data_IF_901422718959
#
_entry.id   IF_901422718959
#
_cell.length_a   1.000
_cell.length_b   1.000
_cell.length_c   1.000
_cell.angle_alpha   90.00
_cell.angle_beta   90.00
_cell.angle_gamma   90.00
#
_symmetry.space_group_name_H-M   'P 1'
#
loop_
_entity.id
_entity.type
_entity.pdbx_description
1 polymer ?
#
# COMPACT_ATOMS: atom_id res chain seq x y z
N UNK A 1 -23.06 -128.06 27.92
CA UNK A 1 -23.40 -129.25 26.53
C UNK A 1 -25.51 -129.16 26.52
N UNK A 2 -25.66 -128.64 25.69
CA UNK A 2 -25.33 -128.31 23.96
C UNK A 2 -26.42 -127.04 23.35
N UNK A 3 -25.30 -126.37 22.59
CA UNK A 3 -25.71 -126.24 21.40
C UNK A 3 -26.77 -125.87 20.49
N UNK A 4 -27.40 -124.75 20.03
CA UNK A 4 -28.01 -124.64 19.20
C UNK A 4 -27.68 -123.53 18.48
N UNK A 5 -27.43 -122.83 17.36
CA UNK A 5 -27.44 -122.36 16.35
C UNK A 5 -28.93 -122.45 15.24
N UNK A 6 -29.33 -121.45 15.31
CA UNK A 6 -29.54 -121.02 13.67
C UNK A 6 -29.91 -119.40 13.61
N UNK A 7 -28.92 -118.78 12.73
CA UNK A 7 -29.20 -118.51 10.95
C UNK A 7 -30.23 -116.79 10.98
N UNK A 8 -29.47 -115.71 10.35
CA UNK A 8 -29.48 -114.75 9.47
C UNK A 8 -30.54 -114.35 9.00
N UNK A 9 -31.29 -112.55 9.17
CA UNK A 9 -31.66 -112.37 8.54
C UNK A 9 -31.35 -111.07 8.46
N UNK A 10 -30.34 -110.10 8.15
CA UNK A 10 -30.22 -108.56 8.17
C UNK A 10 -31.18 -107.58 7.40
N UNK A 11 -31.38 -106.56 8.39
CA UNK A 11 -32.52 -105.83 7.56
C UNK A 11 -31.61 -104.85 7.01
N UNK A 12 -31.86 -104.22 6.03
CA UNK A 12 -30.91 -103.29 5.05
C UNK A 12 -30.63 -101.99 6.18
N UNK A 13 -29.58 -101.05 6.59
CA UNK A 13 -29.89 -99.78 7.20
C UNK A 13 -30.79 -98.61 6.23
N UNK A 14 -31.63 -97.41 6.86
CA UNK A 14 -31.92 -96.49 6.45
C UNK A 14 -30.82 -95.76 5.74
N UNK A 15 -31.67 -95.14 4.26
CA UNK A 15 -31.18 -94.63 3.55
C UNK A 15 -30.55 -92.77 4.53
N UNK A 16 -28.65 -92.73 4.29
CA UNK A 16 -28.44 -91.74 4.57
C UNK A 16 -28.67 -90.32 3.96
N UNK A 17 -29.39 -89.53 4.98
CA UNK A 17 -29.71 -88.25 4.10
C UNK A 17 -28.55 -87.88 4.44
N UNK A 18 -28.14 -86.45 3.41
CA UNK A 18 -27.32 -86.34 2.72
C UNK A 18 -27.27 -84.51 3.84
N UNK A 19 -26.15 -84.00 4.46
CA UNK A 19 -26.29 -83.28 5.13
C UNK A 19 -26.37 -81.95 4.29
N UNK A 20 -27.40 -80.83 4.41
CA UNK A 20 -27.39 -79.63 4.07
C UNK A 20 -25.85 -78.84 3.51
N UNK A 21 -26.30 -78.35 2.33
CA UNK A 21 -24.77 -77.50 2.07
C UNK A 21 -24.82 -76.32 3.19
N UNK A 22 -23.60 -76.36 3.85
CA UNK A 22 -23.25 -74.98 4.26
C UNK A 22 -23.17 -74.10 3.26
N UNK A 23 -23.76 -72.48 3.99
CA UNK A 23 -24.06 -71.48 2.81
C UNK A 23 -22.84 -70.68 2.43
N UNK A 24 -22.35 -70.70 1.30
CA UNK A 24 -21.24 -70.43 0.46
C UNK A 24 -20.51 -68.95 1.07
N UNK A 25 -19.56 -68.91 1.57
CA UNK A 25 -19.40 -67.96 2.10
C UNK A 25 -19.48 -66.57 0.72
N UNK A 26 -20.17 -65.34 1.69
CA UNK A 26 -20.36 -64.15 0.40
C UNK A 26 -19.21 -63.36 -0.28
N UNK A 27 -18.81 -64.07 -1.26
CA UNK A 27 -17.30 -63.31 -1.85
C UNK A 27 -18.13 -62.05 -2.44
N UNK A 28 -17.95 -60.93 -1.32
CA UNK A 28 -17.64 -59.68 -1.46
C UNK A 28 -16.78 -59.44 -2.89
N UNK A 29 -17.42 -59.13 -4.06
CA UNK A 29 -17.44 -58.57 -4.96
C UNK A 29 -16.34 -57.78 -5.49
N UNK A 30 -14.39 -57.76 -5.89
CA UNK A 30 -13.37 -57.34 -5.39
C UNK A 30 -13.82 -55.38 -6.00
N UNK A 31 -14.75 -55.45 -6.90
CA UNK A 31 -15.43 -54.54 -7.36
C UNK A 31 -16.15 -53.60 -6.42
N UNK A 32 -16.81 -54.27 -5.65
CA UNK A 32 -17.39 -53.59 -4.55
C UNK A 32 -16.28 -52.37 -3.28
N UNK A 33 -15.38 -54.06 -3.04
CA UNK A 33 -14.65 -53.40 -2.28
C UNK A 33 -13.69 -51.73 -2.64
N UNK A 34 -13.31 -52.22 -4.14
CA UNK A 34 -12.89 -51.03 -4.78
C UNK A 34 -13.69 -49.83 -5.23
N UNK A 35 -14.87 -50.25 -5.15
CA UNK A 35 -15.81 -48.97 -5.68
C UNK A 35 -15.89 -48.56 -3.70
N UNK A 36 -16.06 -49.04 -2.80
CA UNK A 36 -16.61 -48.34 -1.38
C UNK A 36 -14.68 -47.45 -0.75
N UNK A 37 -13.86 -48.26 -1.01
CA UNK A 37 -12.73 -47.33 -1.42
C UNK A 37 -12.19 -45.88 -2.00
N UNK A 38 -12.75 -46.48 -2.97
CA UNK A 38 -12.38 -44.94 -4.11
C UNK A 38 -13.65 -44.02 -3.67
N UNK A 39 -14.45 -44.51 -3.17
CA UNK A 39 -15.50 -42.81 -2.95
C UNK A 39 -15.13 -42.29 -1.51
N UNK A 40 -14.95 -43.06 -0.79
CA UNK A 40 -13.97 -42.65 0.87
C UNK A 40 -12.42 -42.07 0.41
N UNK A 41 -11.73 -42.29 -0.51
CA UNK A 41 -11.24 -41.78 -1.73
C UNK A 41 -10.94 -40.20 -2.20
N UNK A 42 -11.86 -40.09 -3.06
CA UNK A 42 -12.68 -39.01 -3.33
C UNK A 42 -13.16 -38.12 -2.17
N UNK A 43 -13.70 -38.10 -1.21
CA UNK A 43 -13.93 -37.86 -0.01
C UNK A 43 -13.34 -36.92 0.25
N UNK A 44 -11.97 -37.60 0.89
CA UNK A 44 -10.68 -37.36 1.77
C UNK A 44 -9.89 -36.34 0.65
N UNK A 45 -9.82 -37.16 -0.72
CA UNK A 45 -9.07 -36.18 -1.84
C UNK A 45 -9.38 -35.07 -1.69
N UNK A 46 -10.95 -34.37 -2.15
CA UNK A 46 -11.79 -33.34 -2.79
C UNK A 46 -11.50 -32.59 -1.16
N UNK A 47 -11.75 -33.21 0.25
CA UNK A 47 -11.73 -32.18 1.60
C UNK A 47 -10.58 -31.33 1.65
N UNK A 48 -9.45 -32.69 0.93
CA UNK A 48 -8.24 -31.30 1.20
C UNK A 48 -7.58 -30.38 0.14
N UNK A 49 -8.20 -30.83 -1.05
CA UNK A 49 -7.98 -29.91 -2.18
C UNK A 49 -9.15 -28.75 -1.59
N UNK A 50 -10.05 -28.58 -1.00
CA UNK A 50 -11.18 -27.70 -0.80
C UNK A 50 -10.64 -26.84 0.82
N UNK A 51 -9.63 -27.85 1.45
CA UNK A 51 -9.28 -27.04 2.98
C UNK A 51 -8.15 -26.25 2.19
N UNK A 52 -7.07 -26.28 1.47
CA UNK A 52 -5.91 -26.02 0.91
C UNK A 52 -6.10 -24.80 0.07
N UNK A 53 -7.33 -24.95 -0.90
CA UNK A 53 -8.06 -23.60 -1.42
C UNK A 53 -8.43 -22.55 -0.61
N UNK A 54 -9.30 -22.95 0.75
CA UNK A 54 -9.89 -22.06 1.60
C UNK A 54 -8.66 -21.19 2.67
N UNK A 55 -7.58 -22.15 2.72
CA UNK A 55 -6.42 -21.70 3.68
C UNK A 55 -6.05 -20.76 2.91
N UNK A 56 -5.45 -21.04 1.80
CA UNK A 56 -4.54 -19.98 0.73
C UNK A 56 -5.27 -18.84 0.46
N UNK A 57 -6.53 -18.69 0.06
CA UNK A 57 -7.39 -18.16 0.01
C UNK A 57 -7.31 -16.72 1.23
N UNK A 58 -7.75 -17.71 2.48
CA UNK A 58 -8.09 -16.87 3.92
C UNK A 58 -6.50 -16.02 4.18
N UNK A 59 -5.08 -16.72 3.76
CA UNK A 59 -3.98 -16.85 4.44
C UNK A 59 -3.73 -14.94 4.12
N UNK A 60 -4.26 -14.67 3.03
CA UNK A 60 -3.73 -12.89 2.58
C UNK A 60 -4.49 -12.01 3.28
N UNK A 61 -6.01 -12.12 3.67
CA UNK A 61 -7.00 -11.19 4.48
C UNK A 61 -6.00 -11.38 6.25
N UNK A 62 -5.90 -12.60 6.05
CA UNK A 62 -5.41 -12.63 7.71
C UNK A 62 -3.65 -11.79 7.78
N UNK A 63 -3.08 -12.35 7.05
CA UNK A 63 -1.58 -12.04 6.90
C UNK A 63 -1.91 -9.71 6.72
N UNK A 64 -2.58 -9.41 6.05
CA UNK A 64 -3.13 -7.95 6.33
C UNK A 64 -3.45 -7.83 7.53
N UNK A 65 -4.45 -8.54 8.68
CA UNK A 65 -4.58 -7.92 9.17
C UNK A 65 -3.73 -8.39 10.82
N UNK A 66 -2.93 -9.21 10.06
CA UNK A 66 -1.75 -8.89 11.19
C UNK A 66 -0.72 -7.89 10.91
N UNK A 67 -0.58 -8.04 9.63
CA UNK A 67 0.55 -6.70 9.45
C UNK A 67 -0.04 -4.89 9.26
N UNK A 68 -1.23 -5.20 9.35
CA UNK A 68 -2.35 -3.81 10.20
C UNK A 68 -2.10 -3.64 11.36
N UNK A 69 -2.21 -4.54 12.11
CA UNK A 69 -2.28 -4.66 13.35
C UNK A 69 -1.05 -4.09 14.51
N UNK A 70 0.45 -5.36 13.26
CA UNK A 70 1.99 -4.97 14.35
C UNK A 70 2.65 -4.16 13.38
N UNK A 71 2.18 -3.60 12.42
CA UNK A 71 2.92 -2.94 11.82
C UNK A 71 4.00 -3.34 10.99
N UNK A 72 4.01 -4.39 10.90
CA UNK A 72 5.04 -5.36 10.61
C UNK A 72 5.31 -4.90 8.50
N UNK A 73 6.61 -4.94 8.17
CA UNK A 73 7.25 -5.03 6.75
C UNK A 73 6.38 -3.22 6.46
N UNK A 74 5.98 -2.15 7.62
CA UNK A 74 6.14 -0.72 7.46
C UNK A 74 4.56 -0.65 7.09
N UNK A 75 3.76 -1.65 7.24
CA UNK A 75 2.22 -1.39 6.75
C UNK A 75 1.74 -0.47 8.20
N UNK A 76 1.42 0.69 7.61
CA UNK A 76 0.69 1.57 8.75
C UNK A 76 -0.29 0.87 9.34
N UNK A 77 -0.41 0.92 10.88
CA UNK A 77 -1.08 0.38 11.74
C UNK A 77 -2.37 1.73 11.78
N UNK A 78 -3.67 1.31 11.42
CA UNK A 78 -5.02 1.41 11.29
C UNK A 78 -5.26 1.62 13.08
N UNK A 79 -5.28 3.35 13.09
CA UNK A 79 -4.99 3.86 14.42
C UNK A 79 -3.60 4.73 14.80
N UNK A 80 -2.36 4.80 13.98
CA UNK A 80 -1.49 5.40 13.95
C UNK A 80 -1.08 6.47 12.94
N UNK A 81 -2.07 6.73 12.36
CA UNK A 81 -2.41 7.73 11.43
C UNK A 81 -1.47 8.87 12.16
N UNK A 82 -0.20 9.90 11.21
CA UNK A 82 -0.36 11.01 11.74
C UNK A 82 -1.16 12.01 12.21
N UNK A 83 -2.23 11.66 11.43
CA UNK A 83 -3.50 12.46 11.17
C UNK A 83 -5.10 11.52 11.79
N UNK A 84 -4.71 10.93 13.14
CA UNK A 84 -5.59 10.10 14.24
C UNK A 84 -6.15 11.51 14.89
N UNK A 85 -7.44 11.57 15.05
CA UNK A 85 -8.35 12.57 15.60
C UNK A 85 -7.99 13.03 16.82
N UNK A 86 -7.10 11.67 17.53
CA UNK A 86 -6.75 11.98 18.95
C UNK A 86 -5.38 12.93 18.89
N UNK A 87 -4.75 12.86 17.94
CA UNK A 87 -3.50 13.76 17.82
C UNK A 87 -3.88 15.30 17.17
N UNK A 88 -5.05 15.58 16.86
CA UNK A 88 -5.12 16.86 16.36
C UNK A 88 -5.84 17.54 18.02
N UNK A 89 -6.43 17.28 18.68
CA UNK A 89 -6.58 17.76 19.90
C UNK A 89 -5.38 18.47 20.54
N UNK A 90 -5.83 19.85 20.48
CA UNK A 90 -4.57 20.67 20.66
C UNK A 90 -4.71 20.57 22.70
N UNK A 91 -3.13 20.44 22.89
CA UNK A 91 -2.56 20.15 24.07
C UNK A 91 -2.73 21.98 24.90
N UNK A 92 -3.64 21.96 25.79
CA UNK A 92 -4.00 23.53 26.93
C UNK A 92 -2.91 23.40 27.21
N UNK A 93 -2.39 24.20 27.54
CA UNK A 93 -0.92 24.48 28.42
C UNK A 93 0.22 24.17 27.92
N UNK A 94 0.42 23.76 26.90
CA UNK A 94 1.53 23.95 26.37
C UNK A 94 1.95 24.99 25.36
N UNK A 95 3.46 25.37 25.08
CA UNK A 95 3.66 26.62 24.63
C UNK A 95 3.32 26.33 23.02
N UNK A 96 3.17 28.05 22.67
CA UNK A 96 2.48 28.05 21.23
C UNK A 96 4.14 27.93 20.16
N UNK A 97 3.81 27.50 19.24
CA UNK A 97 5.08 27.89 18.13
C UNK A 97 4.82 28.77 17.11
N UNK A 98 5.53 29.62 16.83
CA UNK A 98 5.22 30.50 15.76
C UNK A 98 5.89 29.77 14.31
N UNK A 99 5.49 29.76 13.19
CA UNK A 99 5.24 29.41 12.27
C UNK A 99 5.20 30.67 11.45
N UNK A 100 6.59 30.80 10.55
CA UNK A 100 6.71 31.95 9.57
C UNK A 100 6.55 31.35 8.14
N UNK A 101 6.15 32.11 7.18
CA UNK A 101 5.63 31.26 6.37
C UNK A 101 6.81 32.22 5.41
N UNK A 102 7.35 31.43 3.97
CA UNK A 102 8.29 32.39 3.36
C UNK A 102 7.87 31.40 2.16
N UNK A 103 8.43 32.62 0.52
CA UNK A 103 8.33 32.07 -0.39
C UNK A 103 8.74 32.69 -1.30
N UNK A 104 9.14 31.50 -1.95
CA UNK A 104 10.49 32.12 -2.87
C UNK A 104 10.06 31.50 -4.54
N UNK A 105 10.16 31.64 -5.64
CA UNK A 105 10.12 31.43 -7.09
C UNK A 105 11.67 31.27 -7.88
N UNK A 106 11.72 30.61 -8.28
CA UNK A 106 13.23 30.39 -9.34
C UNK A 106 12.60 31.87 -10.53
N UNK A 107 13.87 32.38 -10.71
CA UNK A 107 14.12 34.01 -11.83
C UNK A 107 13.69 32.51 -13.35
N UNK A 108 13.29 31.82 -13.58
CA UNK A 108 12.87 31.10 -14.13
C UNK A 108 11.22 31.00 -14.79
N UNK A 109 10.65 30.90 -14.13
CA UNK A 109 9.23 30.85 -13.33
C UNK A 109 8.89 32.40 -13.26
N UNK A 110 8.25 33.49 -13.96
CA UNK A 110 7.90 34.59 -13.99
C UNK A 110 6.49 34.64 -12.89
N UNK A 111 6.47 34.07 -12.03
CA UNK A 111 5.04 33.96 -11.09
C UNK A 111 5.56 35.29 -9.90
N UNK A 112 4.92 35.60 -9.42
CA UNK A 112 5.02 36.05 -8.19
C UNK A 112 3.81 35.26 -6.84
N UNK A 113 4.91 34.42 -6.17
CA UNK A 113 4.45 34.00 -5.03
C UNK A 113 4.65 34.72 -3.77
N UNK A 114 3.34 34.68 -3.14
CA UNK A 114 3.43 35.48 -1.88
C UNK A 114 2.80 35.32 -1.19
N UNK A 115 3.07 35.00 0.48
CA UNK A 115 2.34 34.69 1.51
C UNK A 115 1.42 35.61 2.05
N UNK A 116 -0.26 35.22 2.03
CA UNK A 116 -0.96 36.38 2.58
C UNK A 116 -0.47 36.95 3.86
N UNK A 117 0.04 35.94 5.20
CA UNK A 117 0.32 36.02 6.13
C UNK A 117 2.11 36.01 6.73
N UNK A 118 2.45 36.63 6.98
CA UNK A 118 4.06 36.40 7.34
C UNK A 118 4.27 35.08 8.57
N UNK A 119 3.60 35.07 9.20
CA UNK A 119 3.43 34.39 10.54
C UNK A 119 1.48 34.16 11.32
N UNK A 120 2.14 32.58 11.98
CA UNK A 120 0.90 32.19 12.35
C UNK A 120 1.05 32.00 14.17
N UNK A 121 0.42 31.68 15.01
CA UNK A 121 0.96 31.16 16.02
C UNK A 121 -0.12 30.08 16.36
N UNK A 122 0.37 28.53 16.67
CA UNK A 122 -0.42 27.64 16.34
C UNK A 122 -0.08 27.00 17.97
N UNK A 123 -0.74 26.23 19.19
CA UNK A 123 -0.77 24.85 19.76
C UNK A 123 -0.18 23.50 18.98
N UNK A 124 0.83 22.71 19.93
CA UNK A 124 0.97 21.85 19.13
C UNK A 124 -0.48 21.17 19.35
N UNK A 125 -1.05 19.63 18.41
CA UNK A 125 -2.36 19.47 18.03
C UNK A 125 -2.84 20.48 17.30
N UNK A 126 -2.76 21.68 17.13
CA UNK A 126 -4.53 22.56 16.66
C UNK A 126 -3.56 22.68 14.88
N UNK A 127 -4.54 22.11 14.33
CA UNK A 127 -4.55 22.51 12.77
C UNK A 127 -5.01 23.58 13.07
N UNK A 128 -4.27 24.31 11.81
CA UNK A 128 -3.91 25.42 11.07
C UNK A 128 -4.39 25.65 9.56
N UNK A 129 -4.69 27.06 9.06
CA UNK A 129 -4.77 27.33 7.75
C UNK A 129 -4.25 28.48 7.34
N UNK A 130 -3.13 28.58 6.34
CA UNK A 130 -2.57 29.52 6.05
C UNK A 130 -2.65 29.80 4.28
N UNK A 131 -2.65 30.79 4.11
CA UNK A 131 -2.95 31.42 2.63
C UNK A 131 -1.74 31.92 1.58
N UNK A 132 -1.40 30.86 0.70
CA UNK A 132 -0.68 31.90 -0.21
C UNK A 132 -1.18 31.93 -1.89
N UNK A 133 -0.80 33.23 -2.30
CA UNK A 133 -0.93 33.68 -3.61
C UNK A 133 -0.14 33.87 -4.62
N UNK A 134 -0.33 32.83 -5.58
CA UNK A 134 0.38 32.90 -6.55
C UNK A 134 -0.77 33.80 -8.14
N UNK A 135 0.59 34.52 -8.51
CA UNK A 135 0.24 35.05 -9.71
C UNK A 135 1.25 34.77 -10.77
N UNK A 136 0.60 34.19 -12.39
CA UNK A 136 1.41 33.87 -13.39
C UNK A 136 1.63 35.53 -14.30
N UNK A 137 2.72 36.73 -14.54
CA UNK A 137 3.06 37.58 -14.91
C UNK A 137 3.66 37.10 -16.53
N UNK A 138 3.43 36.24 -16.80
CA UNK A 138 3.63 36.03 -18.82
C UNK A 138 2.17 36.03 -19.21
N UNK A 139 2.57 35.88 -20.67
CA UNK A 139 1.56 36.05 -21.35
C UNK A 139 1.08 34.31 -21.94
N UNK A 140 1.62 33.50 -21.43
CA UNK A 140 1.82 31.97 -21.73
C UNK A 140 1.35 31.28 -20.34
N UNK A 141 0.64 30.17 -20.73
CA UNK A 141 0.32 28.88 -19.57
C UNK A 141 1.41 28.33 -18.93
N UNK A 142 2.17 28.73 -18.03
CA UNK A 142 3.28 27.86 -17.12
C UNK A 142 2.76 26.87 -16.17
N UNK A 143 3.57 25.69 -16.12
CA UNK A 143 3.17 25.00 -14.92
C UNK A 143 4.36 25.01 -14.25
N UNK A 144 4.49 24.77 -13.01
CA UNK A 144 5.09 25.15 -11.77
C UNK A 144 4.90 24.00 -10.40
N UNK A 145 5.83 23.53 -10.33
CA UNK A 145 6.30 22.48 -8.75
C UNK A 145 6.56 23.02 -7.79
N UNK A 146 6.12 22.92 -6.67
CA UNK A 146 6.86 23.32 -5.62
C UNK A 146 7.93 22.49 -4.78
N UNK A 147 8.26 22.83 -4.24
CA UNK A 147 9.42 22.26 -3.18
C UNK A 147 9.03 23.08 -1.67
N UNK A 148 9.52 22.30 -0.48
CA UNK A 148 8.91 22.94 0.68
C UNK A 148 10.09 22.18 1.44
N UNK A 149 10.71 23.15 2.33
CA UNK A 149 11.29 23.12 3.83
C UNK A 149 10.71 23.26 5.03
N UNK A 150 11.29 22.85 6.02
CA UNK A 150 10.87 23.22 7.24
C UNK A 150 12.41 23.14 8.19
N UNK A 151 12.43 24.68 9.11
CA UNK A 151 13.42 24.94 9.52
C UNK A 151 13.20 25.01 11.21
N UNK A 152 13.67 24.88 12.25
CA UNK A 152 14.90 23.75 11.86
C UNK A 152 14.48 22.86 11.95
N UNK A 153 15.17 21.65 10.89
CA UNK A 153 15.32 20.02 10.51
C UNK A 153 14.56 19.50 11.43
N UNK A 154 14.88 19.56 13.05
CA UNK A 154 14.72 18.34 14.01
C UNK A 154 13.07 18.54 14.15
N UNK A 155 12.13 19.72 13.51
CA UNK A 155 11.02 19.56 14.02
C UNK A 155 10.19 19.29 12.35
N UNK A 156 10.93 18.90 11.46
CA UNK A 156 10.19 18.38 10.59
C UNK A 156 9.55 17.15 10.81
N UNK A 157 9.85 15.81 11.54
CA UNK A 157 9.24 14.59 11.29
C UNK A 157 7.64 15.10 12.53
N UNK A 158 7.28 15.67 12.99
CA UNK A 158 6.48 15.97 13.82
C UNK A 158 5.40 17.59 13.44
N UNK A 159 5.96 18.40 12.09
CA UNK A 159 5.55 19.05 10.85
C UNK A 159 4.56 17.95 10.14
N UNK A 160 3.14 17.90 10.38
CA UNK A 160 2.37 17.63 9.72
C UNK A 160 1.39 17.98 8.25
N UNK A 161 1.91 17.99 7.39
CA UNK A 161 0.69 19.25 6.10
C UNK A 161 0.04 18.24 5.93
N UNK A 162 -1.16 18.35 5.79
CA UNK A 162 -2.38 17.50 5.63
C UNK A 162 -2.49 17.85 4.17
N UNK A 163 -2.92 19.32 3.49
CA UNK A 163 -2.93 19.22 2.09
C UNK A 163 -1.93 20.22 1.55
N UNK A 164 -1.80 19.64 0.18
CA UNK A 164 -0.13 20.12 -0.83
C UNK A 164 -0.90 20.94 -1.73
N UNK A 165 -0.62 21.91 -2.53
CA UNK A 165 -0.48 21.84 -3.31
C UNK A 165 0.82 21.93 -3.87
N UNK A 166 2.03 21.07 -3.21
CA UNK A 166 3.36 21.41 -3.60
C UNK A 166 3.95 19.84 -4.31
N UNK A 167 2.91 18.90 -4.54
CA UNK A 167 3.35 17.79 -4.56
C UNK A 167 2.27 17.39 -6.17
N UNK A 168 1.62 18.27 -6.30
CA UNK A 168 0.45 18.23 -7.61
C UNK A 168 1.07 19.81 -8.61
N UNK A 169 1.49 19.31 -9.59
CA UNK A 169 1.79 20.39 -10.75
C UNK A 169 0.85 21.43 -10.74
N UNK A 170 0.66 23.16 -10.47
CA UNK A 170 0.09 24.24 -10.84
C UNK A 170 0.40 24.43 -11.92
N UNK A 171 -1.15 24.09 -13.01
CA UNK A 171 -0.96 24.97 -14.66
C UNK A 171 -1.60 25.89 -13.91
N UNK A 172 -0.99 27.59 -14.55
CA UNK A 172 -1.70 29.13 -13.83
C UNK A 172 -1.48 29.08 -15.56
N UNK A 173 -2.65 29.91 -16.12
CA UNK A 173 -3.02 30.73 -16.89
C UNK A 173 -2.46 31.64 -17.57
N UNK A 174 -2.50 32.14 -18.44
CA UNK A 174 -1.62 33.44 -19.06
C UNK A 174 -2.39 34.89 -17.87
N UNK A 175 -1.84 35.45 -17.06
CA UNK A 175 -2.27 36.39 -16.12
C UNK A 175 -3.12 35.77 -15.00
N UNK A 176 -3.04 34.45 -14.51
CA UNK A 176 -4.26 34.24 -13.75
C UNK A 176 -3.09 34.50 -12.40
N UNK A 177 -4.68 34.47 -11.47
CA UNK A 177 -4.04 34.78 -9.86
C UNK A 177 -4.91 33.60 -8.95
N UNK A 178 -4.37 32.92 -8.45
CA UNK A 178 -5.20 31.82 -7.54
C UNK A 178 -4.73 32.31 -5.87
N UNK A 179 -5.48 31.88 -5.06
CA UNK A 179 -4.97 31.71 -3.65
C UNK A 179 -5.24 29.96 -3.02
N UNK A 180 -4.40 29.67 -2.82
CA UNK A 180 -3.50 28.39 -3.18
C UNK A 180 -3.36 28.20 -0.72
N UNK A 181 -4.54 27.80 -0.81
CA UNK A 181 -5.11 27.49 1.03
C UNK A 181 -3.61 26.24 1.10
N UNK A 182 -2.93 26.23 2.65
CA UNK A 182 -2.20 25.58 3.51
C UNK A 182 -2.84 24.94 4.52
N UNK A 183 -3.45 23.85 4.44
CA UNK A 183 -3.60 23.18 5.74
C UNK A 183 -2.45 22.15 6.67
N UNK A 184 -2.21 22.61 7.51
CA UNK A 184 -1.20 22.05 8.16
C UNK A 184 -1.33 22.16 10.00
N UNK A 185 -0.99 21.24 10.70
CA UNK A 185 -0.47 20.95 12.18
C UNK A 185 0.91 20.45 12.68
N UNK A 186 0.96 20.71 13.90
CA UNK A 186 2.42 20.47 14.97
C UNK A 186 1.39 19.32 15.27
N UNK A 187 2.27 18.01 15.10
CA UNK A 187 2.32 17.22 16.28
C UNK A 187 2.55 17.09 17.74
N UNK A 188 1.77 16.95 18.79
CA UNK A 188 2.00 16.69 20.15
C UNK A 188 3.37 16.19 20.70
N UNK A 189 3.51 15.22 19.46
CA UNK A 189 4.84 14.43 20.29
C UNK A 189 5.95 14.94 20.11
N UNK A 190 5.95 16.40 20.00
CA UNK A 190 7.32 17.29 19.74
C UNK A 190 7.41 17.64 21.32
N UNK A 191 6.78 17.85 22.18
CA UNK A 191 6.83 17.67 23.70
C UNK A 191 7.67 17.19 24.39
N UNK A 192 7.32 15.14 23.76
CA UNK A 192 8.34 14.63 24.73
C UNK A 192 9.43 14.56 24.01
N UNK A 193 10.17 14.92 22.76
CA UNK A 193 11.04 15.16 22.17
C UNK A 193 12.10 15.93 22.86
N UNK A 194 13.37 15.57 23.69
CA UNK A 194 13.90 16.61 24.59
C UNK A 194 14.81 17.74 22.95
N UNK A 195 15.25 17.49 22.32
CA UNK A 195 15.82 18.54 20.73
C UNK A 195 14.83 19.04 20.43
N UNK A 196 13.68 18.74 20.70
CA UNK A 196 12.68 20.29 20.24
C UNK A 196 11.90 21.38 21.27
N UNK A 197 12.91 20.83 22.39
CA UNK A 197 12.55 21.54 23.05
C UNK A 197 12.72 23.23 23.58
N UNK A 198 13.49 23.27 22.56
CA UNK A 198 13.75 25.06 22.32
C UNK A 198 13.49 25.18 21.02
N UNK A 199 12.07 24.77 20.29
CA UNK A 199 11.78 25.57 19.08
C UNK A 199 10.35 26.39 19.81
N UNK A 200 10.85 27.47 19.27
CA UNK A 200 9.41 28.27 19.57
C UNK A 200 9.24 29.16 18.21
N UNK A 201 10.03 28.98 17.25
CA UNK A 201 10.07 29.95 15.78
C UNK A 201 10.23 28.19 14.95
N UNK A 202 9.54 28.00 13.84
CA UNK A 202 9.67 27.26 12.64
C UNK A 202 9.38 28.22 11.07
N UNK A 203 10.12 28.06 10.35
CA UNK A 203 10.00 28.73 8.92
C UNK A 203 9.61 27.69 8.18
N UNK A 204 8.12 27.74 7.66
CA UNK A 204 8.21 26.71 6.54
C UNK A 204 8.36 27.46 5.28
N UNK A 205 9.57 26.99 4.14
CA UNK A 205 9.74 27.52 3.21
C UNK A 205 9.13 27.24 2.10
N UNK A 206 8.47 27.76 1.30
CA UNK A 206 8.19 27.10 -0.51
C UNK A 206 9.12 27.81 -1.52
N UNK A 207 9.71 27.00 -2.24
CA UNK A 207 10.11 27.42 -3.68
C UNK A 207 9.81 27.01 -5.02
N UNK A 208 8.79 27.77 -5.54
CA UNK A 208 8.51 27.26 -7.21
C UNK A 208 9.39 27.04 -7.76
N UNK A 209 9.39 26.40 -8.71
CA UNK A 209 10.19 25.76 -9.97
C UNK A 209 9.51 25.70 -11.30
N UNK A 210 9.76 25.86 -12.36
CA UNK A 210 9.07 26.00 -13.35
C UNK A 210 9.25 24.45 -14.30
N UNK A 211 8.29 23.79 -14.18
CA UNK A 211 8.19 22.20 -14.66
C UNK A 211 7.76 22.04 -16.38
N UNK A 212 8.71 21.71 -17.04
CA UNK A 212 7.67 21.57 -18.80
C UNK A 212 7.81 20.00 -18.96
N UNK A 213 6.39 19.38 -19.13
CA UNK A 213 6.53 17.97 -19.73
C UNK A 213 6.67 18.08 -21.46
N UNK A 214 7.24 17.26 -22.33
CA UNK A 214 7.53 16.48 -23.36
C UNK A 214 6.37 16.15 -23.73
N UNK A 215 6.08 15.87 -25.13
CA UNK A 215 5.05 15.37 -25.74
C UNK A 215 4.60 14.10 -25.39
N UNK A 216 5.68 12.97 -24.88
CA UNK A 216 5.11 12.16 -24.43
C UNK A 216 4.86 12.25 -22.86
N UNK A 217 4.64 13.09 -22.22
CA UNK A 217 4.17 13.22 -20.97
C UNK A 217 5.16 13.02 -20.09
N UNK A 218 6.47 13.15 -20.00
CA UNK A 218 7.66 12.90 -19.02
C UNK A 218 8.23 14.33 -18.81
N UNK A 219 8.27 14.79 -17.63
CA UNK A 219 9.00 15.85 -16.82
C UNK A 219 10.35 15.76 -17.71
N UNK A 220 10.49 16.98 -18.24
CA UNK A 220 11.87 17.58 -18.56
C UNK A 220 12.82 18.49 -17.53
N UNK A 221 13.66 18.45 -17.49
CA UNK A 221 14.64 19.48 -16.59
C UNK A 221 14.46 20.31 -17.50
N UNK A 222 14.89 21.73 -16.66
CA UNK A 222 14.76 23.20 -17.45
C UNK A 222 15.82 23.20 -18.01
N UNK A 223 17.44 23.05 -17.72
CA UNK A 223 18.23 22.87 -18.13
C UNK A 223 18.92 22.30 -19.71
N UNK A 224 19.51 23.23 -20.53
CA UNK A 224 19.66 22.54 -22.15
C UNK A 224 20.37 21.09 -21.66
N UNK A 225 19.84 20.55 -23.05
CA UNK A 225 20.35 19.21 -23.01
C UNK A 225 21.73 19.10 -22.93
N UNK A 226 22.52 19.75 -23.43
CA UNK A 226 24.12 19.93 -23.18
C UNK A 226 24.54 19.74 -21.98
N UNK A 227 23.79 20.62 -21.02
CA UNK A 227 24.53 21.32 -19.77
C UNK A 227 24.35 19.73 -18.78
N UNK A 228 22.53 19.58 -19.14
CA UNK A 228 22.42 17.62 -18.67
C UNK A 228 23.26 16.64 -18.83
N UNK A 229 23.73 16.80 -20.27
CA UNK A 229 24.00 15.45 -20.66
C UNK A 229 25.35 15.21 -20.72
N UNK A 230 26.19 16.80 -20.58
CA UNK A 230 27.30 17.08 -19.74
C UNK A 230 27.47 16.91 -18.48
N UNK A 231 26.42 16.97 -17.13
CA UNK A 231 26.46 16.81 -15.50
C UNK A 231 26.38 15.46 -15.38
N UNK A 232 25.76 14.85 -16.32
CA UNK A 232 25.82 13.35 -16.80
C UNK A 232 26.76 11.89 -16.88
N UNK A 233 28.07 12.80 -17.41
CA UNK A 233 28.75 12.58 -18.06
C UNK A 233 28.93 11.71 -19.65
N UNK A 234 27.77 12.36 -20.16
CA UNK A 234 27.12 12.01 -21.31
C UNK A 234 27.72 13.17 -22.46
N UNK A 235 28.45 13.79 -22.05
CA UNK A 235 28.60 14.92 -23.25
C UNK A 235 29.70 15.03 -24.45
N UNK A 236 30.55 13.58 -24.03
CA UNK A 236 31.39 13.09 -25.32
C UNK A 236 30.36 12.09 -26.13
N UNK A 237 29.06 11.59 -25.93
CA UNK A 237 28.64 10.55 -27.15
C UNK A 237 27.82 11.28 -27.63
N UNK A 238 27.81 10.95 -28.72
CA UNK A 238 27.07 11.13 -30.01
C UNK A 238 25.54 10.58 -29.70
N UNK A 239 24.39 11.47 -29.23
CA UNK A 239 23.00 11.11 -29.01
C UNK A 239 22.14 10.89 -29.98
N UNK A 240 21.04 9.80 -29.71
CA UNK A 240 20.11 9.33 -30.76
C UNK A 240 19.33 10.69 -31.08
N UNK A 241 18.85 11.08 -32.48
CA UNK A 241 17.90 12.25 -32.28
C UNK A 241 16.40 11.63 -31.55
N UNK A 242 15.73 13.06 -30.70
CA UNK A 242 14.59 12.52 -29.60
C UNK A 242 13.81 11.97 -30.70
N UNK A 243 12.35 11.43 -30.39
CA UNK A 243 11.72 11.16 -31.39
C UNK A 243 10.96 11.81 -31.44
N UNK A 244 10.61 13.04 -30.79
CA UNK A 244 10.07 14.42 -31.90
C UNK A 244 10.49 14.58 -32.79
N UNK A 245 11.96 14.95 -32.95
CA UNK A 245 12.59 15.44 -34.30
C UNK A 245 12.09 14.28 -35.44
N UNK A 246 12.10 13.21 -34.90
CA UNK A 246 11.47 12.51 -35.94
C UNK A 246 10.31 12.04 -37.05
N UNK A 247 9.71 12.63 -35.95
CA UNK A 247 7.75 13.17 -36.80
C UNK A 247 7.58 14.07 -36.92
N UNK A 248 8.78 15.29 -37.12
CA UNK A 248 8.66 16.62 -38.12
C UNK A 248 9.52 16.45 -39.47
N UNK A 249 10.03 15.31 -40.00
CA UNK A 249 10.77 15.01 -41.15
C UNK A 249 9.66 13.94 -42.26
N UNK A 250 8.70 14.29 -41.77
CA UNK A 250 7.68 13.62 -43.43
C UNK A 250 7.18 13.96 -43.54
#
# INVERSE_FOLDING_TARGET
MRRGMANEAGNPPPPSGRPAPRPAPRLVSRKAVYAARNRSLLMYTSAVIVLAVGVTYAAVPLYRMFCAATGFAGTPIVGTGKFDPERLVPVEGARRIKVHFNADTSDQLPWQFIPQQKFVTVLPGETSLAFYKAKNKSDKDIIGIATYNVTPDRIAPYFAKVECFCFEEQKLLAGEEVDMPLLFFIDKDILDDPSCRKIDDVVLSYTFFRARRNSQGNLEPDAPDDVVQNSMGFGEYEHAPKAEDRRGSS
#
